data_IF_461847083277
#
_entry.id   IF_461847083277
#
_cell.length_a   1.000
_cell.length_b   1.000
_cell.length_c   1.000
_cell.angle_alpha   90.00
_cell.angle_beta   90.00
_cell.angle_gamma   90.00
#
_symmetry.space_group_name_H-M   'P 1'
#
loop_
_entity.id
_entity.type
_entity.pdbx_description
1 polymer ?
#
# COMPACT_ATOMS: atom_id res chain seq x y z
N UNK A 1 -11.54 -2.64 23.47
CA UNK A 1 -11.28 -1.13 22.86
C UNK A 1 -10.10 -0.94 22.06
N UNK A 2 -9.89 -0.84 21.03
CA UNK A 2 -8.55 -0.52 19.92
C UNK A 2 -9.07 -0.17 19.16
N UNK A 3 -7.87 0.62 18.47
CA UNK A 3 -7.34 1.60 17.18
C UNK A 3 -8.03 1.15 15.60
N UNK A 4 -8.80 1.53 14.75
CA UNK A 4 -8.95 1.16 13.68
C UNK A 4 -8.03 2.00 12.65
N UNK A 5 -7.57 0.78 11.51
CA UNK A 5 -6.59 0.76 10.21
C UNK A 5 -7.93 1.13 9.06
N UNK A 6 -7.91 1.73 8.10
CA UNK A 6 -8.51 2.21 6.94
C UNK A 6 -7.97 2.13 6.17
N UNK A 7 -7.40 1.31 5.23
CA UNK A 7 -7.12 0.98 3.70
C UNK A 7 -7.35 1.98 2.69
N UNK A 8 -7.18 2.89 2.10
CA UNK A 8 -7.42 3.78 0.82
C UNK A 8 -6.73 3.92 -0.21
N UNK A 9 -7.09 3.75 -1.52
CA UNK A 9 -5.99 3.86 -2.36
C UNK A 9 -5.50 5.18 -2.91
N UNK A 10 -5.70 6.78 -2.14
CA UNK A 10 -4.99 7.57 -2.23
C UNK A 10 -4.85 8.74 -1.38
N UNK A 11 -4.43 9.32 -1.44
CA UNK A 11 -4.16 10.78 -0.83
C UNK A 11 -5.34 11.54 -0.76
N UNK A 12 -6.10 11.59 -1.83
CA UNK A 12 -6.89 12.62 -1.91
C UNK A 12 -8.28 11.29 -0.94
N UNK A 13 -8.15 10.58 -1.32
CA UNK A 13 -9.66 9.74 -0.74
C UNK A 13 -9.35 9.37 0.95
N UNK A 14 -8.05 9.68 1.52
CA UNK A 14 -7.61 9.82 3.42
C UNK A 14 -7.99 11.00 3.05
N UNK A 15 -7.95 12.17 2.38
CA UNK A 15 -8.26 13.82 2.80
C UNK A 15 -10.01 13.72 2.51
N UNK A 16 -10.72 13.08 2.04
CA UNK A 16 -11.87 13.68 1.98
C UNK A 16 -12.96 12.39 3.24
N UNK A 17 -11.96 10.90 3.72
CA UNK A 17 -12.67 10.72 5.03
C UNK A 17 -12.47 11.17 5.60
N UNK A 18 -11.12 11.73 5.85
CA UNK A 18 -10.58 12.63 7.33
C UNK A 18 -11.46 13.47 7.39
N UNK A 19 -12.34 14.72 6.03
CA UNK A 19 -13.07 15.28 6.70
C UNK A 19 -14.12 15.01 6.70
N UNK A 20 -14.64 14.04 6.15
CA UNK A 20 -16.27 13.13 6.76
C UNK A 20 -16.07 12.96 8.36
N UNK A 21 -14.97 12.62 8.88
CA UNK A 21 -14.64 11.80 10.06
C UNK A 21 -14.65 12.95 11.28
N UNK A 22 -14.83 14.30 10.76
CA UNK A 22 -14.24 15.66 11.35
C UNK A 22 -15.32 15.63 12.62
N UNK A 23 -16.45 15.46 12.58
CA UNK A 23 -17.56 15.53 13.13
C UNK A 23 -18.27 14.27 14.13
N UNK A 24 -17.37 13.44 14.07
CA UNK A 24 -17.49 12.54 14.78
C UNK A 24 -16.52 12.35 16.28
N UNK A 25 -17.33 12.76 17.10
CA UNK A 25 -16.94 12.71 18.55
C UNK A 25 -16.39 11.75 18.86
N UNK A 26 -14.92 12.09 19.50
CA UNK A 26 -14.16 10.55 20.41
C UNK A 26 -13.15 9.85 19.15
N UNK A 27 -12.87 10.41 18.03
CA UNK A 27 -12.31 9.83 17.14
C UNK A 27 -11.19 11.11 16.97
N UNK A 28 -9.91 10.44 16.96
CA UNK A 28 -8.79 10.76 16.68
C UNK A 28 -8.08 10.06 15.57
N UNK A 29 -8.17 11.07 14.14
CA UNK A 29 -8.24 10.77 12.52
C UNK A 29 -6.76 11.62 12.29
N UNK A 30 -5.84 9.84 12.18
CA UNK A 30 -4.51 10.26 11.77
C UNK A 30 -4.39 10.10 10.28
N UNK A 31 -3.80 10.75 9.17
CA UNK A 31 -3.43 10.23 8.03
C UNK A 31 -1.89 9.83 8.14
N UNK A 32 -1.86 8.72 7.01
CA UNK A 32 -0.64 7.73 6.70
C UNK A 32 -0.35 6.84 5.28
N UNK A 33 0.45 8.10 4.59
CA UNK A 33 0.74 7.95 3.18
C UNK A 33 2.59 8.18 3.20
N UNK A 34 2.78 8.01 2.26
CA UNK A 34 4.25 8.39 1.60
C UNK A 34 4.92 9.51 2.14
N UNK A 35 4.13 10.76 1.40
CA UNK A 35 4.38 12.24 1.07
C UNK A 35 4.54 12.95 2.26
N UNK A 36 3.85 11.96 3.51
CA UNK A 36 3.98 12.72 4.66
C UNK A 36 5.11 13.49 5.61
N UNK A 37 5.57 14.14 5.96
CA UNK A 37 6.26 14.84 6.58
C UNK A 37 6.87 13.50 7.79
N UNK A 38 8.30 13.59 8.10
CA UNK A 38 8.69 12.85 9.15
C UNK A 38 7.90 13.10 10.57
N UNK A 39 7.47 14.55 10.74
CA UNK A 39 6.42 14.69 12.02
C UNK A 39 4.90 14.32 12.19
N UNK A 40 4.64 14.51 11.06
CA UNK A 40 3.30 13.75 10.48
C UNK A 40 3.26 12.58 10.70
N UNK A 41 4.32 11.40 10.05
CA UNK A 41 3.99 10.14 10.11
C UNK A 41 4.33 9.37 11.37
N UNK A 42 5.56 10.15 12.45
CA UNK A 42 5.78 9.76 13.89
C UNK A 42 4.62 10.33 14.68
N UNK A 43 3.57 11.00 14.48
CA UNK A 43 1.90 11.12 15.14
C UNK A 43 1.25 9.20 15.25
N UNK A 44 1.26 8.82 14.20
CA UNK A 44 0.66 7.58 14.06
C UNK A 44 1.49 6.56 15.09
N UNK A 45 2.68 7.24 15.16
CA UNK A 45 3.44 6.09 16.28
C UNK A 45 3.78 6.37 17.52
N UNK A 46 3.06 7.61 18.17
CA UNK A 46 3.58 7.87 18.81
C UNK A 46 2.06 7.69 20.34
N UNK A 47 2.41 6.47 21.06
CA UNK A 47 1.25 6.41 22.18
C UNK A 47 1.33 7.26 22.98
N UNK A 48 2.42 8.35 23.28
CA UNK A 48 1.89 8.88 24.39
C UNK A 48 1.05 10.18 23.92
N UNK A 49 0.95 10.40 22.96
CA UNK A 49 -0.14 11.35 22.47
C UNK A 49 -1.56 10.88 22.17
N UNK A 50 -1.92 10.06 23.01
CA UNK A 50 -3.24 9.42 22.61
C UNK A 50 -4.28 10.48 23.48
N UNK A 51 -4.99 11.10 22.68
CA UNK A 51 -6.36 11.45 23.27
C UNK A 51 -7.33 10.61 23.76
N UNK A 52 -8.01 10.63 24.57
CA UNK A 52 -9.09 10.22 25.18
C UNK A 52 -10.34 10.00 23.63
N UNK A 53 -10.37 8.39 23.20
CA UNK A 53 -11.18 8.48 22.30
C UNK A 53 -10.38 6.72 21.43
N UNK A 54 -11.07 6.43 20.27
CA UNK A 54 -10.54 5.78 19.04
C UNK A 54 -9.67 6.22 18.14
N UNK A 55 -8.75 6.47 17.95
CA UNK A 55 -7.72 6.36 17.11
C UNK A 55 -8.30 5.68 15.53
N UNK A 56 -8.24 6.72 14.98
CA UNK A 56 -8.90 6.17 13.43
C UNK A 56 -7.31 6.51 12.45
N UNK A 57 -6.97 5.06 12.16
CA UNK A 57 -5.73 5.68 11.32
C UNK A 57 -6.14 5.52 9.56
N UNK A 58 -5.61 6.25 9.12
CA UNK A 58 -6.71 6.64 7.51
C UNK A 58 -5.10 6.16 6.61
N UNK A 59 -4.78 4.65 6.01
CA UNK A 59 -3.57 4.85 5.23
C UNK A 59 -3.75 4.15 3.55
N UNK A 60 -2.82 4.19 2.81
CA UNK A 60 -2.55 3.62 1.85
C UNK A 60 -1.82 2.28 2.02
N UNK A 61 -1.34 1.50 0.62
CA UNK A 61 -0.66 0.25 0.88
C UNK A 61 0.33 0.51 1.66
N UNK A 62 0.73 1.75 2.14
CA UNK A 62 2.26 1.67 2.79
C UNK A 62 2.11 0.92 4.22
N UNK A 63 0.42 1.18 4.81
CA UNK A 63 0.50 0.20 6.03
C UNK A 63 0.12 -1.32 6.56
N UNK A 64 0.59 -1.81 4.59
CA UNK A 64 0.58 -3.20 4.47
C UNK A 64 1.71 -3.93 4.81
N UNK A 65 2.75 -3.35 4.39
CA UNK A 65 4.01 -3.93 4.37
C UNK A 65 4.99 -3.08 5.15
N UNK A 66 5.51 -1.86 4.87
CA UNK A 66 6.36 -1.18 5.01
C UNK A 66 6.23 -0.16 6.07
N UNK A 67 5.26 -0.55 7.38
CA UNK A 67 5.32 0.00 8.27
C UNK A 67 4.15 -0.91 9.26
N UNK A 68 4.58 -0.35 10.56
CA UNK A 68 3.78 -1.27 11.57
C UNK A 68 3.42 -0.48 12.44
N UNK A 69 2.07 -0.02 12.24
CA UNK A 69 1.05 0.84 13.50
C UNK A 69 0.88 0.11 14.46
N UNK A 70 1.20 0.72 15.66
CA UNK A 70 0.64 -0.04 17.25
C UNK A 70 -0.70 0.08 17.66
N UNK A 71 -1.21 -0.80 17.89
CA UNK A 71 -2.74 -0.55 18.60
C UNK A 71 -4.07 -1.18 17.87
N UNK A 72 -3.69 -1.46 16.39
CA UNK A 72 -4.86 -1.56 15.60
C UNK A 72 -5.38 -3.08 16.15
N UNK A 73 -6.66 -2.60 16.53
CA UNK A 73 -7.68 -4.38 16.51
C UNK A 73 -8.63 -4.12 15.63
N UNK A 74 -8.82 -3.20 14.56
CA UNK A 74 -10.03 -3.39 13.51
C UNK A 74 -9.61 -3.46 12.16
N UNK A 75 -9.58 -3.37 11.13
CA UNK A 75 -9.25 -2.95 9.72
C UNK A 75 -10.45 -2.89 8.80
N UNK A 76 -10.27 -2.10 8.05
CA UNK A 76 -11.34 -2.24 7.32
C UNK A 76 -10.66 -1.73 5.85
N UNK A 77 -11.14 -2.79 5.21
CA UNK A 77 -10.39 -3.18 3.64
C UNK A 77 -11.49 -2.74 2.38
N UNK A 78 -11.32 -1.74 1.73
CA UNK A 78 -11.88 -1.56 0.54
C UNK A 78 -11.72 -2.84 -0.51
N UNK A 79 -10.40 -3.40 -0.77
CA UNK A 79 -10.07 -4.09 -1.59
C UNK A 79 -8.79 -3.81 -2.96
N UNK A 80 -8.81 -2.32 -3.07
CA UNK A 80 -8.20 -1.72 -3.18
C UNK A 80 -6.94 -0.67 -3.49
N UNK A 81 -6.10 -0.07 -4.40
CA UNK A 81 -4.91 0.34 -4.22
C UNK A 81 -4.35 1.17 -5.42
N UNK A 82 -3.52 1.74 -5.63
CA UNK A 82 -3.18 2.48 -6.62
C UNK A 82 -1.95 1.15 -6.71
N UNK A 83 -1.87 1.14 -7.74
CA UNK A 83 -0.54 0.23 -8.71
C UNK A 83 -0.30 0.91 -9.82
N UNK A 84 1.51 0.99 -9.46
CA UNK A 84 1.72 1.24 -11.09
C UNK A 84 2.06 0.37 -12.06
N UNK A 85 1.76 0.88 -13.32
CA UNK A 85 1.78 0.35 -14.64
C UNK A 85 2.39 0.94 -15.48
N UNK A 86 3.37 0.58 -16.08
CA UNK A 86 4.24 1.03 -17.28
C UNK A 86 3.20 0.54 -19.04
N UNK A 87 3.09 1.42 -19.74
CA UNK A 87 2.65 1.16 -20.71
C UNK A 87 3.82 1.25 -21.73
N UNK A 88 4.02 -0.03 -22.67
CA UNK A 88 5.00 0.31 -23.97
C UNK A 88 4.77 1.33 -24.83
N UNK A 89 3.18 1.13 -25.27
CA UNK A 89 2.96 2.24 -26.34
C UNK A 89 2.97 3.78 -26.15
N UNK A 90 2.87 4.34 -24.74
CA UNK A 90 2.54 5.72 -24.58
C UNK A 90 3.63 6.00 -23.75
N UNK A 91 4.99 4.53 -23.80
CA UNK A 91 5.77 5.16 -23.13
C UNK A 91 5.73 5.72 -21.54
N UNK A 92 4.63 5.91 -21.05
CA UNK A 92 3.54 6.53 -19.91
C UNK A 92 3.59 4.98 -18.59
N UNK A 93 4.08 5.49 -17.43
CA UNK A 93 4.21 5.40 -15.82
C UNK A 93 2.30 5.62 -15.41
N UNK A 94 1.70 4.77 -15.13
CA UNK A 94 0.20 5.40 -14.62
C UNK A 94 0.23 4.86 -13.12
N UNK A 95 -0.68 5.38 -12.14
CA UNK A 95 -1.11 4.86 -11.05
C UNK A 95 -2.63 4.39 -11.03
N UNK A 96 -3.02 3.91 -11.76
CA UNK A 96 -4.60 3.21 -11.46
C UNK A 96 -4.54 2.87 -10.09
N UNK A 97 -6.54 3.01 -9.78
CA UNK A 97 -6.94 2.18 -9.04
C UNK A 97 -7.03 0.87 -9.06
N UNK A 98 -6.76 -0.25 -8.68
CA UNK A 98 -6.99 -1.46 -9.02
C UNK A 98 -7.80 -2.43 -7.58
N UNK A 99 -8.34 -3.61 -8.06
CA UNK A 99 -8.58 -4.32 -7.13
C UNK A 99 -6.66 -4.86 -6.15
N UNK A 100 -6.85 -5.43 -5.19
CA UNK A 100 -5.55 -5.72 -4.35
C UNK A 100 -5.92 -7.51 -4.93
N UNK A 101 -4.59 -8.01 -4.64
CA UNK A 101 -4.61 -9.24 -4.42
C UNK A 101 -5.08 -9.85 -3.63
N UNK A 102 -4.86 -11.79 -3.80
CA UNK A 102 -5.63 -12.08 -2.38
C UNK A 102 -4.46 -12.06 -1.31
N UNK A 103 -3.02 -12.25 -1.59
CA UNK A 103 -1.71 -11.80 -0.79
C UNK A 103 -1.86 -10.59 -0.07
N UNK A 104 -1.94 -9.64 -1.08
CA UNK A 104 -2.11 -8.27 -0.14
C UNK A 104 -3.56 -8.40 0.74
N UNK A 105 -4.04 -8.70 0.83
CA UNK A 105 -5.91 -8.70 1.58
C UNK A 105 -5.65 -9.20 2.73
N UNK A 106 -4.78 -10.50 2.67
CA UNK A 106 -3.85 -11.06 4.10
C UNK A 106 -3.32 -10.36 4.71
N UNK A 107 -2.08 -9.84 4.07
CA UNK A 107 -1.61 -8.89 4.86
C UNK A 107 -1.62 -7.71 5.27
N UNK A 108 -3.01 -6.59 4.97
CA UNK A 108 -4.37 -6.27 5.10
C UNK A 108 -4.51 -6.89 6.40
N UNK A 109 -5.23 -8.07 6.75
CA UNK A 109 -6.13 -8.28 7.36
C UNK A 109 -5.16 -8.86 8.70
N UNK A 110 -3.86 -9.32 8.59
CA UNK A 110 -2.71 -9.12 9.15
C UNK A 110 -2.40 -8.06 10.23
N UNK A 111 -2.48 -7.01 9.91
CA UNK A 111 -2.45 -5.25 10.74
C UNK A 111 -3.18 -5.43 12.01
N UNK A 112 -4.46 -6.18 12.19
CA UNK A 112 -5.11 -6.13 13.36
C UNK A 112 -5.04 -7.35 14.17
N UNK A 113 -4.21 -8.56 13.77
CA UNK A 113 -3.85 -9.38 14.83
C UNK A 113 -2.41 -10.04 15.39
N UNK A 114 -1.80 -8.59 15.52
CA UNK A 114 -0.34 -8.60 16.30
C UNK A 114 -0.55 -8.41 17.68
N UNK A 115 -1.36 -7.84 18.59
CA UNK A 115 -1.06 -7.55 19.79
C UNK A 115 -2.09 -8.20 20.55
N UNK A 116 -3.31 -8.85 19.71
CA UNK A 116 -4.44 -9.79 20.09
C UNK A 116 -5.37 -9.85 19.08
N UNK A 117 -6.61 -10.91 19.55
CA UNK A 117 -7.42 -10.93 18.49
C UNK A 117 -8.02 -9.36 17.71
N UNK A 118 -8.10 -9.87 16.46
CA UNK A 118 -8.16 -8.66 15.69
C UNK A 118 -9.78 -8.62 14.69
N UNK A 119 -10.04 -7.75 14.31
CA UNK A 119 -11.61 -7.97 13.04
C UNK A 119 -10.68 -7.03 11.81
N UNK A 120 -11.10 -7.97 10.92
CA UNK A 120 -10.82 -7.17 9.58
C UNK A 120 -12.05 -7.17 8.34
N UNK A 121 -12.76 -6.30 8.34
CA UNK A 121 -13.99 -5.88 7.64
C UNK A 121 -13.62 -5.94 6.27
N UNK A 122 -13.69 -6.70 4.96
CA UNK A 122 -13.61 -6.83 3.67
C UNK A 122 -14.96 -6.07 3.10
N UNK A 123 -14.86 -5.05 2.41
CA UNK A 123 -15.82 -3.83 1.95
C UNK A 123 -16.07 -4.51 0.74
N UNK A 124 -15.89 -5.91 0.08
CA UNK A 124 -16.22 -6.88 -1.05
C UNK A 124 -16.85 -8.21 -0.81
N UNK A 125 -17.12 -8.82 -1.74
CA UNK A 125 -17.50 -10.25 -1.69
C UNK A 125 -16.62 -11.39 -1.44
N UNK A 126 -17.14 -12.17 -0.62
CA UNK A 126 -15.97 -13.30 -0.49
C UNK A 126 -16.22 -14.08 -1.98
N UNK A 127 -16.76 -13.70 -3.12
CA UNK A 127 -16.68 -14.56 -4.19
C UNK A 127 -15.79 -13.64 -5.32
N UNK A 128 -15.83 -12.19 -5.04
CA UNK A 128 -14.46 -11.42 -5.59
C UNK A 128 -13.60 -11.72 -4.94
N UNK A 129 -13.04 -11.71 -3.60
CA UNK A 129 -11.89 -12.53 -2.93
C UNK A 129 -11.28 -13.52 -3.35
N UNK A 130 -12.49 -14.22 -3.77
CA UNK A 130 -11.64 -15.52 -4.30
C UNK A 130 -11.04 -15.81 -5.69
N UNK A 131 -12.20 -14.68 -7.04
CA UNK A 131 -11.61 -14.53 -7.85
C UNK A 131 -10.53 -13.90 -8.28
N UNK A 132 -9.74 -13.09 -7.46
CA UNK A 132 -8.75 -12.52 -7.04
C UNK A 132 -7.19 -13.32 -7.46
N UNK A 133 -6.37 -12.66 -8.45
CA UNK A 133 -4.88 -13.20 -8.36
C UNK A 133 -4.43 -13.40 -6.73
N UNK A 134 -3.82 -14.78 -6.52
CA UNK A 134 -3.17 -14.76 -5.49
C UNK A 134 -2.16 -14.01 -4.91
N UNK A 135 -1.21 -13.79 -6.04
CA UNK A 135 -0.14 -12.62 -5.94
C UNK A 135 -0.38 -11.45 -7.03
N UNK A 136 0.10 -9.76 -6.45
CA UNK A 136 0.51 -8.94 -7.52
C UNK A 136 1.89 -8.68 -8.28
N UNK A 137 1.73 -8.80 -9.31
CA UNK A 137 2.71 -9.14 -10.49
C UNK A 137 4.23 -8.15 -9.52
N UNK A 138 5.06 -8.93 -9.79
CA UNK A 138 6.68 -8.04 -9.47
C UNK A 138 6.85 -6.50 -9.66
N UNK A 139 6.87 -6.03 -9.11
CA UNK A 139 7.20 -4.51 -9.50
C UNK A 139 8.13 -4.45 -11.06
N UNK A 140 8.93 -5.11 -11.35
CA UNK A 140 10.18 -4.97 -12.17
C UNK A 140 9.35 -5.31 -13.45
N UNK A 141 8.23 -6.01 -13.41
CA UNK A 141 7.42 -6.94 -14.55
C UNK A 141 6.56 -5.48 -15.04
N UNK A 142 5.95 -4.88 -14.20
CA UNK A 142 4.70 -3.86 -14.32
C UNK A 142 5.11 -2.04 -13.95
N UNK A 143 6.36 -1.87 -14.20
CA UNK A 143 7.17 -0.28 -14.04
C UNK A 143 8.00 0.28 -15.04
N UNK A 144 8.44 0.97 -15.40
CA UNK A 144 9.65 1.50 -16.30
C UNK A 144 10.92 0.94 -15.26
N UNK A 145 11.85 0.92 -16.17
CA UNK A 145 13.20 0.10 -15.59
C UNK A 145 14.47 1.25 -15.98
N UNK A 146 14.20 2.16 -16.77
CA UNK A 146 15.18 3.18 -16.75
C UNK A 146 16.10 3.37 -15.46
N UNK A 147 15.40 3.73 -14.20
CA UNK A 147 16.09 3.82 -13.19
C UNK A 147 16.65 2.30 -12.62
N UNK A 148 16.04 1.43 -13.03
CA UNK A 148 17.13 -0.02 -12.52
C UNK A 148 17.98 -0.51 -13.43
N UNK A 149 18.17 -0.64 -14.52
CA UNK A 149 19.30 -0.10 -15.67
C UNK A 149 20.31 0.67 -14.97
N UNK A 150 20.20 2.23 -15.11
CA UNK A 150 21.12 3.36 -14.97
C UNK A 150 21.63 2.78 -13.10
N UNK A 151 21.10 1.99 -12.49
CA UNK A 151 21.33 1.49 -11.32
C UNK A 151 22.46 0.32 -11.24
N UNK A 152 22.01 -0.66 -12.15
CA UNK A 152 22.90 -2.08 -12.43
C UNK A 152 23.77 -1.19 -12.98
N UNK A 153 24.14 -0.53 -13.71
CA UNK A 153 25.41 -0.12 -14.82
C UNK A 153 26.07 0.61 -13.56
N UNK A 154 25.77 1.08 -12.76
CA UNK A 154 26.57 1.88 -12.30
C UNK A 154 27.07 0.97 -10.91
N UNK A 155 26.61 0.39 -10.29
CA UNK A 155 27.06 -0.86 -9.93
C UNK A 155 27.50 -2.11 -10.27
N UNK A 156 28.26 -1.96 -11.92
CA UNK A 156 28.78 -3.19 -12.29
C UNK A 156 27.99 -4.29 -11.98
N UNK A 157 26.73 -4.65 -12.37
CA UNK A 157 26.11 -5.35 -12.19
C UNK A 157 25.75 -6.27 -13.45
N UNK A 158 26.47 -5.73 -14.91
CA UNK A 158 26.20 -6.38 -15.92
C UNK A 158 24.97 -6.29 -16.66
N UNK A 159 24.42 -6.99 -18.18
CA UNK A 159 23.28 -6.62 -18.57
C UNK A 159 21.99 -7.09 -17.79
N UNK A 160 21.57 -6.07 -18.08
CA UNK A 160 19.94 -6.67 -17.20
C UNK A 160 19.35 -7.53 -17.76
N UNK A 161 19.13 -8.03 -18.91
CA UNK A 161 18.63 -9.15 -19.92
C UNK A 161 19.20 -10.54 -19.42
N UNK A 162 20.50 -10.32 -18.71
CA UNK A 162 21.46 -11.75 -18.32
C UNK A 162 21.40 -11.53 -16.85
N UNK A 163 21.16 -10.55 -15.97
CA UNK A 163 20.78 -10.89 -14.76
C UNK A 163 20.10 -11.98 -14.01
N UNK A 164 20.51 -12.75 -13.32
CA UNK A 164 19.43 -14.14 -12.78
C UNK A 164 18.20 -13.24 -11.80
N UNK A 165 16.91 -12.68 -12.44
CA UNK A 165 16.09 -12.30 -11.98
C UNK A 165 15.47 -13.45 -11.56
N UNK A 166 14.82 -13.41 -10.50
CA UNK A 166 13.62 -14.88 -9.99
C UNK A 166 12.17 -14.89 -10.93
N UNK A 167 11.80 -13.62 -10.98
CA UNK A 167 11.08 -12.73 -11.89
C UNK A 167 11.47 -11.73 -13.30
N UNK A 168 11.74 -12.63 -14.42
CA UNK A 168 12.51 -11.61 -15.27
C UNK A 168 12.15 -10.70 -15.74
N UNK A 169 11.80 -9.27 -16.21
CA UNK A 169 11.20 -8.26 -16.75
C UNK A 169 11.21 -8.74 -18.31
N UNK A 170 10.19 -8.45 -18.91
CA UNK A 170 10.03 -8.55 -20.67
C UNK A 170 11.11 -7.86 -21.05
N UNK A 171 11.63 -8.66 -22.21
CA UNK A 171 12.67 -7.95 -23.14
C UNK A 171 12.20 -6.11 -23.55
N UNK A 172 11.07 -6.54 -23.78
CA UNK A 172 10.78 -4.78 -24.47
C UNK A 172 10.78 -3.91 -23.56
N UNK A 173 10.46 -4.19 -22.29
CA UNK A 173 10.72 -3.43 -20.70
C UNK A 173 11.58 -2.95 -20.68
N UNK A 174 12.90 -3.60 -21.05
CA UNK A 174 14.48 -3.58 -20.75
C UNK A 174 14.90 -2.71 -21.86
N UNK A 175 14.25 -2.82 -23.26
CA UNK A 175 14.91 -1.92 -23.77
C UNK A 175 14.21 -0.44 -24.03
N UNK A 176 12.95 -0.20 -23.60
CA UNK A 176 12.40 1.12 -23.23
C UNK A 176 13.37 1.77 -21.95
N UNK A 177 13.85 0.82 -20.68
CA UNK A 177 14.67 1.83 -19.86
C UNK A 177 15.98 2.19 -20.30
N UNK A 178 16.57 1.48 -21.13
CA UNK A 178 17.65 2.05 -22.38
C UNK A 178 17.49 3.69 -22.90
#
# INVERSE_FOLDING_TARGET
RGDVLIFLPGERDIRELAKALRHVSAVDVLPLYARLSQAEQSRVFDSSRRKSGIRVVLATNVAETSVTVPGIRYVIDPGEARISRYSHRTKLQRLPVEPISRASADQRKGRCGRVGPGVCIRLYSEEDYRSRPQFTEPEIQRTNLAAVVLQMLTLGLGDVEQFPFIDPPDSRMVRDGY
#
